data_IF_726076879321
#
_entry.id   IF_726076879321
#
_cell.length_a   1.000
_cell.length_b   1.000
_cell.length_c   1.000
_cell.angle_alpha   90.00
_cell.angle_beta   90.00
_cell.angle_gamma   90.00
#
_symmetry.space_group_name_H-M   'P 1'
#
loop_
_entity.id
_entity.type
_entity.pdbx_description
1 polymer ?
#
# COMPACT_ATOMS: atom_id res chain seq x y z
N UNK A 1 18.46 -11.82 -41.44
CA UNK A 1 17.43 -11.07 -40.50
C UNK A 1 16.87 -12.26 -39.86
N UNK A 2 17.44 -12.53 -38.73
CA UNK A 2 16.46 -13.78 -38.32
C UNK A 2 15.53 -12.93 -37.03
N UNK A 3 14.40 -13.63 -37.42
CA UNK A 3 13.15 -13.00 -36.51
C UNK A 3 13.62 -14.18 -35.22
N UNK A 4 13.43 -13.91 -34.06
CA UNK A 4 13.50 -14.53 -32.85
C UNK A 4 11.93 -14.32 -32.30
N UNK A 5 10.93 -15.77 -32.86
CA UNK A 5 10.15 -15.76 -31.93
C UNK A 5 10.11 -16.13 -30.97
N UNK A 6 9.77 -14.54 -29.89
CA UNK A 6 10.46 -14.73 -28.70
C UNK A 6 9.03 -15.39 -27.94
N UNK A 7 9.73 -16.30 -27.49
CA UNK A 7 8.90 -17.50 -27.00
C UNK A 7 8.18 -17.43 -25.30
N UNK A 8 7.08 -16.43 -25.91
CA UNK A 8 6.39 -15.70 -24.30
C UNK A 8 6.61 -16.72 -22.71
N UNK A 9 6.63 -17.88 -23.56
CA UNK A 9 5.42 -19.22 -22.28
C UNK A 9 7.30 -19.81 -22.33
N UNK A 10 8.21 -19.59 -22.82
CA UNK A 10 9.13 -20.62 -22.58
C UNK A 10 10.12 -19.55 -21.26
N UNK A 11 9.66 -17.92 -20.67
CA UNK A 11 10.60 -17.65 -19.73
C UNK A 11 9.85 -17.30 -18.13
N UNK A 12 9.40 -17.87 -18.00
CA UNK A 12 8.19 -17.95 -16.98
C UNK A 12 6.85 -16.85 -16.72
N UNK A 13 7.27 -15.86 -18.03
CA UNK A 13 6.33 -15.16 -18.04
C UNK A 13 4.80 -15.32 -18.03
N UNK A 14 4.29 -16.27 -18.54
CA UNK A 14 3.11 -16.95 -18.67
C UNK A 14 2.35 -17.02 -16.64
N UNK A 15 3.56 -17.34 -15.57
CA UNK A 15 3.39 -17.14 -14.33
C UNK A 15 3.13 -15.76 -13.78
N UNK A 16 3.42 -14.84 -14.31
CA UNK A 16 3.17 -13.72 -13.98
C UNK A 16 2.10 -12.28 -14.74
N UNK A 17 2.13 -12.72 -16.21
CA UNK A 17 0.46 -12.61 -16.83
C UNK A 17 -0.46 -12.78 -16.06
N UNK A 18 -0.80 -13.91 -15.49
CA UNK A 18 -2.09 -14.46 -14.64
C UNK A 18 -2.30 -13.18 -13.74
N UNK A 19 -1.64 -12.68 -12.66
CA UNK A 19 -1.63 -11.68 -11.53
C UNK A 19 -1.35 -10.35 -12.27
N UNK A 20 -0.78 -10.23 -13.24
CA UNK A 20 -1.24 -8.74 -13.86
C UNK A 20 -2.25 -8.27 -14.21
N UNK A 21 -2.96 -9.77 -14.85
CA UNK A 21 -4.81 -9.40 -15.42
C UNK A 21 -5.48 -9.34 -14.10
N UNK A 22 -5.03 -10.05 -13.01
CA UNK A 22 -6.11 -9.95 -12.14
C UNK A 22 -6.05 -8.38 -10.96
N UNK A 23 -4.97 -8.04 -10.95
CA UNK A 23 -4.59 -6.53 -10.50
C UNK A 23 -4.75 -5.73 -11.51
N UNK A 24 -4.51 -5.81 -12.38
CA UNK A 24 -5.27 -4.94 -13.55
C UNK A 24 -6.69 -4.43 -13.50
N UNK A 25 -7.93 -5.62 -13.42
CA UNK A 25 -8.91 -5.95 -13.41
C UNK A 25 -9.43 -5.82 -12.00
N UNK A 26 -8.99 -5.88 -10.63
CA UNK A 26 -9.58 -6.03 -9.96
C UNK A 26 -8.86 -4.67 -8.84
N UNK A 27 -7.72 -4.00 -8.97
CA UNK A 27 -7.68 -3.14 -8.53
C UNK A 27 -7.81 -1.80 -9.37
N UNK A 28 -7.05 -1.46 -10.63
CA UNK A 28 -6.95 -0.72 -11.72
C UNK A 28 -8.24 0.08 -11.84
N UNK A 29 -9.07 -1.21 -12.47
CA UNK A 29 -10.25 -0.50 -13.01
C UNK A 29 -11.18 0.08 -11.72
N UNK A 30 -11.34 -0.44 -10.54
CA UNK A 30 -12.01 0.97 -9.53
C UNK A 30 -11.60 1.30 -9.00
N UNK A 31 -9.90 1.60 -8.68
CA UNK A 31 -9.12 2.72 -8.72
C UNK A 31 -9.44 3.65 -9.71
N UNK A 32 -9.33 3.57 -11.12
CA UNK A 32 -9.72 5.14 -11.94
C UNK A 32 -11.24 4.55 -11.71
N UNK A 33 -12.23 4.60 -12.20
CA UNK A 33 -14.05 4.38 -11.52
C UNK A 33 -13.95 5.32 -10.15
N UNK A 34 -13.36 5.12 -9.24
CA UNK A 34 -13.47 5.94 -7.92
C UNK A 34 -12.72 7.01 -8.49
N UNK A 35 -11.44 7.28 -8.88
CA UNK A 35 -10.82 8.85 -9.25
C UNK A 35 -12.18 9.70 -10.45
N UNK A 36 -12.92 8.90 -10.82
CA UNK A 36 -13.82 9.61 -11.82
C UNK A 36 -15.36 10.14 -11.10
N UNK A 37 -15.89 9.22 -10.28
CA UNK A 37 -16.82 9.40 -9.09
C UNK A 37 -15.80 10.51 -8.17
N UNK A 38 -14.98 10.62 -7.83
CA UNK A 38 -14.52 11.70 -6.78
C UNK A 38 -14.68 13.31 -7.51
N UNK A 39 -15.11 13.46 -8.45
CA UNK A 39 -15.23 14.78 -9.28
C UNK A 39 -16.91 14.65 -9.47
N UNK A 40 -17.47 13.99 -9.08
CA UNK A 40 -19.38 13.40 -9.38
C UNK A 40 -19.78 13.71 -7.76
N UNK A 41 -20.44 14.47 -7.46
CA UNK A 41 -21.52 14.94 -6.00
C UNK A 41 -22.57 14.49 -6.14
N UNK A 42 -23.39 13.79 -5.07
CA UNK A 42 -25.23 13.52 -5.23
C UNK A 42 -25.01 12.21 -4.81
N UNK A 43 -25.99 11.77 -4.70
CA UNK A 43 -26.69 10.40 -4.67
C UNK A 43 -26.44 9.17 -4.95
N UNK A 44 -25.77 8.33 -4.88
CA UNK A 44 -25.63 7.28 -6.10
C UNK A 44 -26.73 6.69 -7.06
N UNK A 45 -27.74 7.43 -7.38
CA UNK A 45 -28.40 7.34 -7.97
C UNK A 45 -28.53 8.75 -9.18
N UNK A 46 -28.28 9.72 -8.59
CA UNK A 46 -28.44 10.98 -9.40
C UNK A 46 -27.07 11.94 -8.88
N UNK A 47 -26.15 11.27 -9.59
CA UNK A 47 -24.64 11.89 -9.69
C UNK A 47 -24.54 12.70 -10.58
N UNK A 48 -24.24 14.29 -10.05
CA UNK A 48 -23.75 15.47 -10.91
C UNK A 48 -22.51 15.40 -10.80
N UNK A 49 -21.90 15.91 -12.10
CA UNK A 49 -20.76 16.37 -12.17
C UNK A 49 -20.65 18.03 -11.29
N UNK A 50 -19.70 18.01 -10.27
CA UNK A 50 -19.58 19.32 -9.58
C UNK A 50 -17.72 19.28 -9.93
N UNK A 51 -16.94 19.08 -10.54
CA UNK A 51 -15.53 19.22 -10.66
C UNK A 51 -14.93 18.79 -9.35
N UNK A 52 -14.19 20.62 -9.14
CA UNK A 52 -13.61 20.42 -7.93
C UNK A 52 -13.91 20.72 -6.47
N UNK A 53 -15.29 20.92 -6.68
CA UNK A 53 -16.18 21.28 -5.30
C UNK A 53 -16.22 20.64 -4.25
N UNK A 54 -15.79 19.27 -4.55
CA UNK A 54 -15.49 18.10 -3.27
C UNK A 54 -14.13 18.25 -2.63
N UNK A 55 -13.23 18.99 -3.64
CA UNK A 55 -12.10 18.55 -2.86
C UNK A 55 -12.14 20.35 -1.84
N UNK A 56 -12.72 21.00 -2.71
CA UNK A 56 -12.56 22.40 -1.65
C UNK A 56 -13.32 22.15 -0.28
N UNK A 57 -14.47 21.42 -0.47
CA UNK A 57 -15.14 21.31 0.56
C UNK A 57 -14.13 20.71 1.66
N UNK A 58 -13.54 19.35 1.10
CA UNK A 58 -13.02 18.21 2.05
C UNK A 58 -11.51 19.23 2.98
N UNK A 59 -11.00 20.60 2.23
CA UNK A 59 -9.79 21.29 2.39
C UNK A 59 -10.61 22.60 3.66
N UNK A 60 -11.59 22.42 3.30
CA UNK A 60 -11.95 23.79 4.41
C UNK A 60 -12.71 23.40 5.43
N UNK A 61 -12.94 21.56 5.44
CA UNK A 61 -13.63 21.05 7.06
C UNK A 61 -12.26 20.70 7.33
N UNK A 62 -12.96 21.13 8.95
CA UNK A 62 -11.79 21.39 10.45
C UNK A 62 -11.96 20.26 10.56
N UNK A 63 -12.25 19.24 10.22
CA UNK A 63 -12.05 17.75 10.63
C UNK A 63 -11.28 17.16 10.36
N UNK A 64 -11.44 16.92 8.93
CA UNK A 64 -10.35 16.81 7.79
C UNK A 64 -9.03 17.17 8.03
N UNK A 65 -8.62 18.41 8.61
CA UNK A 65 -7.43 19.00 8.93
C UNK A 65 -6.99 18.65 10.24
N UNK A 66 -7.65 18.23 11.13
CA UNK A 66 -7.60 17.77 12.63
C UNK A 66 -7.14 16.47 12.30
N UNK A 67 -8.00 15.54 11.60
CA UNK A 67 -7.73 14.25 11.36
C UNK A 67 -6.19 13.80 10.60
N UNK A 68 -6.10 14.94 9.60
CA UNK A 68 -4.77 14.60 8.62
C UNK A 68 -3.70 15.08 9.47
N UNK A 69 -3.64 15.98 10.16
CA UNK A 69 -2.61 16.40 10.97
C UNK A 69 -2.15 15.28 12.49
N UNK A 70 -3.32 14.67 12.40
CA UNK A 70 -3.18 13.68 13.11
C UNK A 70 -2.40 12.25 13.07
N UNK A 71 -3.24 11.73 11.59
CA UNK A 71 -2.53 10.82 11.10
C UNK A 71 -0.78 11.17 10.64
N UNK A 72 -0.87 12.29 10.66
CA UNK A 72 0.99 12.54 10.11
C UNK A 72 1.72 12.51 11.20
N UNK A 73 1.25 13.22 12.70
CA UNK A 73 1.60 12.86 13.95
C UNK A 73 1.87 11.78 14.23
N UNK A 74 0.81 10.42 14.34
CA UNK A 74 1.26 9.39 14.22
C UNK A 74 2.42 8.32 13.55
N UNK A 75 2.18 8.74 12.74
CA UNK A 75 3.46 8.56 11.42
C UNK A 75 4.81 9.30 11.50
N UNK A 76 4.44 10.31 11.63
CA UNK A 76 5.89 10.92 12.28
C UNK A 76 6.38 10.07 13.95
N UNK A 77 5.64 10.05 14.53
CA UNK A 77 6.06 9.04 15.64
C UNK A 77 6.45 7.63 15.62
N UNK A 78 5.36 6.76 14.85
CA UNK A 78 5.10 5.63 15.13
C UNK A 78 6.46 5.32 14.22
N UNK A 79 6.97 5.61 12.80
CA UNK A 79 7.62 5.23 12.26
C UNK A 79 9.36 5.34 12.62
N UNK A 80 9.66 6.20 13.42
CA UNK A 80 10.69 6.16 14.31
C UNK A 80 11.15 5.04 15.56
N UNK A 81 9.84 5.24 16.28
CA UNK A 81 9.70 4.25 17.45
C UNK A 81 10.16 2.75 16.96
N UNK A 82 8.96 2.71 15.40
CA UNK A 82 9.08 0.90 14.98
C UNK A 82 10.76 0.98 14.35
N UNK A 83 11.16 1.80 14.05
CA UNK A 83 13.05 1.74 13.52
C UNK A 83 13.85 1.57 14.43
N UNK A 84 14.02 2.48 15.37
CA UNK A 84 14.04 3.00 16.40
C UNK A 84 14.80 1.10 17.13
N UNK A 85 12.77 0.53 17.91
CA UNK A 85 13.00 -0.40 18.40
C UNK A 85 13.54 -2.00 17.57
N UNK A 86 13.22 -1.54 16.37
CA UNK A 86 13.87 -2.93 15.47
C UNK A 86 15.07 -3.06 15.18
N UNK A 87 16.11 -1.85 15.08
CA UNK A 87 17.23 -1.54 14.91
C UNK A 87 18.00 -2.57 16.77
N UNK A 88 17.52 -2.06 17.21
CA UNK A 88 17.97 -2.17 18.54
C UNK A 88 17.82 -4.02 18.78
N UNK A 89 16.42 -4.29 18.40
CA UNK A 89 16.38 -5.89 18.34
C UNK A 89 17.09 -6.22 17.21
N UNK A 90 17.46 -5.85 16.47
CA UNK A 90 18.17 -6.56 15.21
C UNK A 90 20.15 -6.63 15.66
N UNK A 91 20.08 -5.69 15.94
CA UNK A 91 21.64 -5.29 17.10
C UNK A 91 21.39 -6.66 18.17
N UNK A 92 20.69 -7.07 18.85
CA UNK A 92 21.15 -7.93 19.45
C UNK A 92 20.86 -9.26 19.02
N UNK A 93 20.01 -9.64 18.36
CA UNK A 93 19.68 -10.71 17.82
C UNK A 93 21.11 -11.12 16.42
N UNK A 94 21.84 -10.00 16.31
CA UNK A 94 23.07 -10.43 15.37
C UNK A 94 24.40 -11.11 16.24
N UNK A 95 24.23 -10.71 17.62
CA UNK A 95 25.08 -11.05 18.26
C UNK A 95 25.43 -12.72 18.30
N UNK A 96 26.64 -13.04 18.09
CA UNK A 96 27.25 -14.80 17.54
C UNK A 96 27.10 -15.22 18.80
N UNK A 97 27.10 -15.00 19.96
CA UNK A 97 26.54 -15.72 21.31
C UNK A 97 25.51 -16.18 21.41
N UNK A 98 24.26 -15.64 21.33
CA UNK A 98 22.96 -16.46 21.34
C UNK A 98 22.62 -17.72 20.36
N UNK A 99 22.00 -18.22 21.52
CA UNK A 99 21.34 -19.89 21.05
C UNK A 99 19.64 -19.12 21.01
N UNK A 100 18.82 -19.77 19.86
CA UNK A 100 17.34 -19.68 19.32
C UNK A 100 17.36 -18.30 18.61
N UNK A 101 18.60 -18.00 18.06
CA UNK A 101 18.07 -16.80 16.85
C UNK A 101 16.90 -17.06 16.21
N UNK A 102 16.71 -18.51 15.62
CA UNK A 102 15.63 -18.81 14.47
C UNK A 102 14.32 -18.20 15.28
N UNK A 103 14.10 -18.69 16.56
CA UNK A 103 12.60 -18.75 17.30
C UNK A 103 12.21 -17.41 17.35
N UNK A 104 12.95 -16.22 17.69
CA UNK A 104 13.16 -15.03 17.97
C UNK A 104 13.05 -14.06 16.85
N UNK A 105 13.53 -14.39 15.66
CA UNK A 105 13.16 -13.99 14.04
C UNK A 105 11.53 -14.23 14.22
N UNK A 106 11.44 -15.45 14.01
CA UNK A 106 9.87 -15.61 13.52
C UNK A 106 9.01 -15.22 14.61
N UNK A 107 9.54 -15.38 15.97
CA UNK A 107 7.99 -14.11 17.09
C UNK A 107 8.09 -12.81 16.61
N UNK A 108 9.02 -12.53 16.24
CA UNK A 108 9.29 -10.82 16.01
C UNK A 108 8.68 -10.52 14.66
N UNK A 109 8.33 -11.48 13.53
CA UNK A 109 7.68 -11.22 12.05
C UNK A 109 6.37 -12.00 12.25
N UNK A 110 5.93 -13.09 13.26
CA UNK A 110 4.84 -13.40 12.84
C UNK A 110 3.28 -12.71 12.90
N UNK A 111 3.57 -11.55 14.23
CA UNK A 111 2.19 -10.47 13.88
C UNK A 111 2.48 -9.48 12.64
N UNK A 112 3.34 -9.60 11.73
CA UNK A 112 3.67 -8.81 10.79
C UNK A 112 3.25 -9.71 9.42
N UNK A 113 2.67 -11.19 9.44
CA UNK A 113 2.33 -11.83 8.27
C UNK A 113 0.64 -12.04 8.81
N UNK A 114 0.29 -10.69 8.35
CA UNK A 114 -1.20 -10.69 8.17
C UNK A 114 -1.88 -11.09 6.69
#
# INVERSE_FOLDING_TARGET
MKNKTKNWFANGNAFITLPVILITMLVFIPMVSALFTSFQSGPPTAMTFNGLGNYQRMLSDSTFKKAFGNTFLYLLVQVPIMLFLALIVSNILNDKKLKFKGLFRTALFLPCIT
#
